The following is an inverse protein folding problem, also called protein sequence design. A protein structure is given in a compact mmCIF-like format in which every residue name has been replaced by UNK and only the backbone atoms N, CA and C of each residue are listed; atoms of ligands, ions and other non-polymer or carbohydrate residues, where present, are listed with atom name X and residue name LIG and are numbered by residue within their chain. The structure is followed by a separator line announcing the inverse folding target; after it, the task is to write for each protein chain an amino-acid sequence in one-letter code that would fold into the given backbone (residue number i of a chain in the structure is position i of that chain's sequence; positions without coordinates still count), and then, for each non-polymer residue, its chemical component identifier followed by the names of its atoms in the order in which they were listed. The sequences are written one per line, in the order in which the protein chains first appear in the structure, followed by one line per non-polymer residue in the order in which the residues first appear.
data_IF_494332467577
#
_entry.id   IF_494332467577
#
_cell.length_a   1.000
_cell.length_b   1.000
_cell.length_c   1.000
_cell.angle_alpha   90.00
_cell.angle_beta   90.00
_cell.angle_gamma   90.00
#
_symmetry.space_group_name_H-M   'P 1'
#
loop_
_entity.id
_entity.type
_entity.pdbx_description
1 polymer ?
#
# COMPACT_ATOMS: atom_id res chain seq x y z
N UNK A 1 28.10 -6.52 -14.40
CA UNK A 1 28.67 -7.14 -13.44
C UNK A 1 27.57 -7.16 -12.42
N UNK A 2 26.65 -8.07 -12.29
CA UNK A 2 25.78 -7.87 -11.49
C UNK A 2 26.89 -8.97 -9.99
N UNK A 3 26.29 -7.66 -8.93
CA UNK A 3 26.59 -8.49 -7.73
C UNK A 3 26.07 -9.40 -7.37
N UNK A 4 26.76 -10.32 -6.85
CA UNK A 4 26.34 -11.68 -6.22
C UNK A 4 26.28 -11.32 -4.59
N UNK A 5 25.32 -11.41 -4.01
CA UNK A 5 25.05 -11.18 -2.59
C UNK A 5 24.70 -12.02 -2.15
N UNK A 6 25.52 -12.90 -1.42
CA UNK A 6 25.23 -14.11 -0.51
C UNK A 6 24.66 -13.80 0.73
N UNK A 7 23.55 -13.23 0.75
CA UNK A 7 23.01 -13.48 1.91
C UNK A 7 22.96 -14.55 3.12
N UNK A 8 23.68 -14.42 3.87
CA UNK A 8 24.10 -15.10 4.87
C UNK A 8 22.50 -15.16 6.07
N UNK A 9 21.74 -16.11 5.98
CA UNK A 9 20.91 -16.93 6.99
C UNK A 9 21.16 -16.56 8.19
N UNK A 10 20.73 -15.53 8.89
CA UNK A 10 20.62 -14.95 10.05
C UNK A 10 19.33 -15.82 11.00
N UNK A 11 19.77 -16.18 12.38
CA UNK A 11 18.31 -16.72 12.67
C UNK A 11 17.26 -16.37 13.41
N UNK A 12 17.34 -14.72 13.26
CA UNK A 12 16.73 -14.01 13.70
C UNK A 12 15.66 -12.77 12.77
N UNK A 13 14.79 -13.08 12.74
CA UNK A 13 13.84 -11.72 12.03
C UNK A 13 13.07 -11.02 13.20
N UNK A 14 13.14 -9.50 12.48
CA UNK A 14 12.50 -8.82 12.90
C UNK A 14 11.15 -8.13 12.48
N UNK A 15 10.02 -8.40 13.02
CA UNK A 15 8.79 -7.33 12.69
C UNK A 15 8.98 -5.67 12.39
N UNK A 16 9.36 -5.58 11.01
CA UNK A 16 8.93 -3.94 11.02
C UNK A 16 7.58 -3.52 10.11
N UNK A 17 7.48 -2.18 10.49
CA UNK A 17 6.00 -1.13 9.80
C UNK A 17 6.74 -0.19 9.08
N UNK A 18 6.06 -0.25 7.97
CA UNK A 18 6.31 0.91 7.06
C UNK A 18 5.02 1.31 6.70
N UNK A 19 5.08 2.98 7.09
CA UNK A 19 4.02 3.75 6.99
C UNK A 19 3.96 4.76 5.76
N UNK A 20 3.01 4.49 4.85
CA UNK A 20 2.57 5.69 3.73
C UNK A 20 1.50 6.15 3.55
N UNK A 21 1.38 7.25 2.46
CA UNK A 21 0.44 8.06 2.37
C UNK A 21 0.38 7.30 0.42
N UNK A 22 -0.51 7.05 0.37
CA UNK A 22 -1.52 6.62 -1.15
C UNK A 22 -2.45 7.84 -1.27
N UNK A 23 -2.06 8.39 -2.40
CA UNK A 23 -3.44 9.00 -2.90
C UNK A 23 -3.92 8.63 -4.62
N UNK A 24 -5.47 7.85 -4.74
CA UNK A 24 -5.82 7.38 -5.50
C UNK A 24 -6.89 8.11 -6.30
N UNK A 25 -6.81 8.17 -7.47
CA UNK A 25 -7.85 8.37 -8.31
C UNK A 25 -8.95 7.44 -9.08
N UNK A 26 -9.85 7.57 -8.02
CA UNK A 26 -11.00 6.56 -8.38
C UNK A 26 -12.27 6.54 -9.11
N UNK A 27 -13.12 5.71 -9.48
CA UNK A 27 -14.01 5.86 -10.23
C UNK A 27 -14.93 4.67 -9.71
N UNK A 28 -16.62 5.08 -9.25
CA UNK A 28 -17.64 4.79 -8.78
C UNK A 28 -18.87 4.44 -9.72
N UNK A 29 -20.04 4.28 -8.70
CA UNK A 29 -21.49 4.38 -9.73
C UNK A 29 -22.15 5.33 -8.58
N UNK A 30 -21.60 5.15 -7.49
CA UNK A 30 -22.39 6.02 -6.70
C UNK A 30 -20.80 6.46 -5.39
N UNK A 31 -21.28 7.95 -4.86
CA UNK A 31 -20.82 8.27 -4.00
C UNK A 31 -21.07 7.58 -2.41
N UNK A 32 -19.70 7.89 -1.71
CA UNK A 32 -20.18 6.93 -0.26
C UNK A 32 -18.98 7.94 0.83
N UNK A 33 -19.94 7.79 2.58
CA UNK A 33 -19.35 8.26 3.18
C UNK A 33 -19.92 7.60 4.85
N UNK A 34 -19.52 6.83 6.14
CA UNK A 34 -17.91 6.64 6.32
C UNK A 34 -18.11 5.35 5.31
N UNK A 35 -17.00 4.62 5.05
CA UNK A 35 -16.64 3.16 5.19
C UNK A 35 -15.63 2.36 6.00
N UNK A 36 -15.87 1.20 5.84
CA UNK A 36 -14.02 0.19 5.89
C UNK A 36 -13.31 0.23 4.73
N UNK A 37 -12.60 -0.13 4.68
CA UNK A 37 -11.61 -0.09 3.17
C UNK A 37 -10.87 -0.76 3.19
N UNK A 38 -10.12 -1.89 2.74
CA UNK A 38 -9.18 -3.08 2.11
C UNK A 38 -8.64 -2.60 1.48
N UNK A 39 -7.41 -2.34 0.89
CA UNK A 39 -6.59 -1.57 0.04
C UNK A 39 -5.68 -3.28 -0.31
N UNK A 40 -5.92 -3.73 -1.50
CA UNK A 40 -5.27 -5.07 -2.28
C UNK A 40 -3.96 -4.69 -3.24
N UNK A 41 -2.84 -5.06 -2.81
CA UNK A 41 -1.45 -4.89 -3.58
C UNK A 41 -1.34 -6.06 -4.36
N UNK A 42 -0.58 -5.61 -5.90
CA UNK A 42 -0.64 -6.66 -6.09
C UNK A 42 1.20 -6.58 -7.06
N UNK A 43 2.06 -7.60 -6.61
CA UNK A 43 3.38 -7.01 -6.71
C UNK A 43 3.55 -8.01 -8.33
N UNK A 44 4.72 -6.98 -8.71
CA UNK A 44 5.41 -7.72 -9.77
C UNK A 44 5.49 -8.58 -10.08
N UNK A 45 5.79 -9.46 -9.26
CA UNK A 45 6.09 -11.17 -8.55
C UNK A 45 4.73 -12.18 -8.35
N UNK A 46 3.26 -11.80 -8.68
CA UNK A 46 2.54 -11.89 -8.59
C UNK A 46 1.94 -12.02 -7.11
N UNK A 47 2.72 -11.90 -6.34
CA UNK A 47 2.04 -11.65 -4.69
C UNK A 47 0.88 -11.15 -4.59
N UNK A 48 -0.29 -11.21 -4.06
CA UNK A 48 -1.53 -10.52 -3.32
C UNK A 48 -0.83 -9.96 -1.76
N UNK A 49 -0.88 -8.66 -1.54
CA UNK A 49 -0.78 -7.95 -0.02
C UNK A 49 -1.83 -7.59 0.40
N UNK A 50 -2.87 -7.24 1.47
CA UNK A 50 -3.37 -6.67 1.97
C UNK A 50 -2.45 -5.84 2.55
N UNK A 51 -2.75 -4.32 2.67
CA UNK A 51 -2.92 -3.36 3.43
C UNK A 51 -3.23 -2.77 4.41
N UNK A 52 -2.83 -2.58 5.51
CA UNK A 52 -3.49 -1.99 6.79
C UNK A 52 -4.08 -0.32 6.31
N UNK A 53 -5.59 0.25 6.41
CA UNK A 53 -5.64 1.26 6.37
C UNK A 53 -5.44 1.82 7.59
N UNK A 54 -4.93 2.73 8.08
CA UNK A 54 -5.38 3.38 9.44
C UNK A 54 -6.27 5.15 9.11
N UNK A 55 -6.12 5.52 8.08
CA UNK A 55 -7.45 6.46 8.20
C UNK A 55 -7.63 6.59 6.13
N UNK A 56 -8.58 7.22 6.29
CA UNK A 56 -8.98 7.92 4.66
C UNK A 56 -9.84 9.15 4.76
N UNK A 57 -9.86 9.99 3.40
CA UNK A 57 -10.24 10.72 2.92
C UNK A 57 -10.96 10.29 1.90
N UNK A 58 -12.01 10.95 1.30
CA UNK A 58 -12.35 10.87 0.06
C UNK A 58 -12.67 12.32 -0.38
N UNK A 59 -12.44 13.32 -2.14
CA UNK A 59 -13.22 13.85 -2.50
C UNK A 59 -13.78 14.09 -3.67
N UNK A 60 -14.78 13.71 -4.03
CA UNK A 60 -15.62 13.53 -4.98
C UNK A 60 -15.53 15.07 -6.07
N UNK A 61 -14.83 14.37 -6.96
CA UNK A 61 -14.91 15.62 -8.39
C UNK A 61 -15.60 16.20 -8.96
N UNK A 62 -16.30 15.23 -10.08
CA UNK A 62 -17.23 14.80 -10.86
C UNK A 62 -17.97 14.08 -11.24
N UNK A 63 -18.93 13.75 -11.54
CA UNK A 63 -19.92 12.90 -12.42
C UNK A 63 -19.88 12.91 -13.66
N UNK A 64 -19.35 11.64 -14.73
CA UNK A 64 -19.65 12.00 -15.88
C UNK A 64 -19.56 10.34 -16.38
N UNK A 65 -21.03 10.75 -17.32
CA UNK A 65 -21.75 9.09 -18.08
C UNK A 65 -22.16 8.09 -16.61
N UNK A 66 -22.71 8.55 -15.92
CA UNK A 66 -23.30 7.94 -14.52
C UNK A 66 -21.95 7.70 -13.76
N UNK A 67 -20.96 8.06 -13.41
CA UNK A 67 -19.78 7.55 -12.68
C UNK A 67 -19.50 8.60 -12.05
N UNK A 68 -19.02 7.96 -10.85
CA UNK A 68 -18.52 9.40 -9.93
C UNK A 68 -16.85 9.09 -10.07
N UNK A 69 -15.88 10.44 -10.38
CA UNK A 69 -14.76 10.47 -10.13
C UNK A 69 -14.47 11.01 -8.69
N UNK A 70 -13.45 10.68 -8.10
CA UNK A 70 -13.14 11.22 -6.95
C UNK A 70 -11.08 11.15 -6.87
N UNK A 71 -10.98 11.98 -6.03
CA UNK A 71 -9.85 11.70 -5.01
C UNK A 71 -9.49 10.97 -3.69
N UNK A 72 -9.25 9.95 -3.67
CA UNK A 72 -8.60 8.90 -2.23
C UNK A 72 -7.59 9.13 -1.67
N UNK A 73 -7.52 9.26 -0.84
CA UNK A 73 -6.37 9.72 0.43
C UNK A 73 -6.45 8.42 1.58
N UNK A 74 -5.38 7.70 1.36
CA UNK A 74 -5.23 5.84 2.24
C UNK A 74 -3.81 6.66 2.81
N UNK A 75 -3.93 6.54 4.56
CA UNK A 75 -2.71 6.73 5.40
C UNK A 75 -2.82 5.09 5.64
N UNK A 76 -1.26 4.46 5.26
CA UNK A 76 -1.32 2.90 5.35
C UNK A 76 -0.32 2.50 5.76
N UNK A 77 -0.39 0.91 6.29
CA UNK A 77 0.73 0.55 6.92
C UNK A 77 1.23 -0.67 6.59
N UNK A 78 2.58 -1.07 6.10
CA UNK A 78 2.69 -2.72 5.77
C UNK A 78 3.56 -3.27 6.36
N UNK A 79 3.18 -4.61 7.10
CA UNK A 79 4.24 -4.90 7.96
C UNK A 79 5.37 -6.19 7.09
N UNK A 80 6.90 -6.01 7.46
CA UNK A 80 7.06 -7.05 6.85
C UNK A 80 8.61 -7.51 8.15
N UNK A 81 9.05 -8.38 7.71
CA UNK A 81 10.22 -9.88 8.53
C UNK A 81 11.30 -9.87 7.33
N UNK A 82 12.42 -9.00 8.69
CA UNK A 82 13.63 -8.63 7.86
C UNK A 82 14.57 -8.98 8.68
N UNK A 83 15.86 -9.33 8.46
CA UNK A 83 16.84 -9.45 9.72
C UNK A 83 16.94 -8.00 10.07
N UNK A 84 17.59 -8.18 11.74
CA UNK A 84 17.95 -6.87 12.36
C UNK A 84 18.90 -5.60 11.71
N UNK A 85 20.06 -6.69 11.18
CA UNK A 85 21.16 -6.15 10.31
C UNK A 85 20.81 -5.19 9.60
N UNK A 86 20.05 -6.20 8.43
CA UNK A 86 19.21 -5.13 6.89
C UNK A 86 18.24 -4.44 7.16
N UNK A 87 17.51 -3.93 8.11
CA UNK A 87 16.51 -3.73 8.64
C UNK A 87 16.02 -2.47 7.46
N UNK A 88 16.72 -1.61 7.44
CA UNK A 88 16.51 -0.35 6.17
C UNK A 88 16.88 -0.36 5.22
N UNK A 89 17.54 -1.20 4.76
CA UNK A 89 17.96 -2.09 3.31
C UNK A 89 16.77 -2.54 2.74
N UNK A 90 16.19 -3.67 3.71
CA UNK A 90 15.10 -4.71 3.12
C UNK A 90 14.03 -4.24 3.31
N UNK A 91 13.26 -3.02 4.32
CA UNK A 91 12.80 -2.16 3.89
C UNK A 91 12.59 -1.17 2.25
N UNK A 92 13.66 -0.99 2.10
CA UNK A 92 13.36 -0.09 0.86
C UNK A 92 13.44 -0.79 -0.27
N UNK A 93 14.16 -2.30 -0.39
CA UNK A 93 13.90 -3.47 -1.26
C UNK A 93 12.43 -4.38 -1.07
N UNK A 94 11.89 -4.59 0.12
CA UNK A 94 10.47 -5.14 0.02
C UNK A 94 9.47 -3.77 -0.26
N UNK A 95 9.75 -2.79 0.02
CA UNK A 95 9.22 -1.71 -0.88
C UNK A 95 9.22 -0.92 -2.35
N UNK A 96 10.43 -1.72 -2.80
CA UNK A 96 10.70 -1.32 -4.34
C UNK A 96 9.75 -2.44 -4.75
N UNK A 97 9.74 -3.88 -4.12
CA UNK A 97 9.13 -4.64 -4.21
C UNK A 97 7.42 -4.99 -4.15
N UNK A 98 7.26 -3.58 -3.62
CA UNK A 98 5.91 -3.03 -3.49
C UNK A 98 5.43 -2.42 -4.42
N UNK A 99 5.90 -2.00 -5.63
CA UNK A 99 6.03 -1.58 -6.52
C UNK A 99 4.67 -2.20 -7.18
N UNK A 100 3.29 -1.93 -6.54
CA UNK A 100 2.13 -2.58 -6.23
C UNK A 100 1.47 -2.16 -7.44
N UNK A 101 0.88 -2.71 -8.71
CA UNK A 101 0.11 -2.34 -9.40
C UNK A 101 -1.88 -2.24 -8.19
N UNK A 102 -2.06 -1.04 -8.11
CA UNK A 102 -3.06 -0.98 -7.14
C UNK A 102 -4.81 -1.26 -8.32
N UNK A 103 -5.18 -2.13 -7.80
CA UNK A 103 -6.39 -2.65 -8.92
C UNK A 103 -7.67 -2.37 -8.82
N UNK A 104 -7.69 -2.24 -7.03
CA UNK A 104 -9.28 -1.88 -7.04
C UNK A 104 -8.91 -1.68 -4.79
N UNK A 105 -9.78 -0.81 -4.75
CA UNK A 105 -10.31 -0.85 -3.36
C UNK A 105 -11.70 -1.56 -2.72
N UNK A 106 -11.33 -2.13 -1.62
CA UNK A 106 -12.69 -2.82 -1.48
C UNK A 106 -13.29 -1.93 -0.21
N UNK A 107 -14.68 -1.88 -0.21
CA UNK A 107 -14.93 -1.62 0.42
C UNK A 107 -16.90 -2.08 0.84
N UNK A 108 -17.18 -2.06 2.19
CA UNK A 108 -18.43 -2.50 2.36
C UNK A 108 -19.64 -2.01 1.80
N UNK A 109 -19.42 -1.04 0.75
CA UNK A 109 -20.40 -0.79 -0.57
C UNK A 109 -20.15 -0.86 -1.68
N UNK A 110 -19.07 -1.91 -2.31
CA UNK A 110 -18.98 -2.11 -3.41
C UNK A 110 -17.40 -2.02 -3.60
N UNK A 111 -16.81 -2.21 -5.23
CA UNK A 111 -15.74 -2.58 -4.93
C UNK A 111 -15.36 -0.71 -6.15
N UNK A 112 -13.97 -0.23 -6.00
CA UNK A 112 -13.82 1.00 -6.19
C UNK A 112 -12.80 0.64 -7.75
N UNK A 113 -12.70 1.58 -8.55
CA UNK A 113 -11.89 1.01 -9.71
C UNK A 113 -10.66 2.17 -9.55
N UNK A 114 -9.30 1.87 -10.15
CA UNK A 114 -8.26 2.81 -9.48
C UNK A 114 -8.22 3.40 -11.00
N UNK A 115 -8.13 4.43 -11.54
CA UNK A 115 -7.69 4.87 -12.72
C UNK A 115 -6.27 5.26 -12.81
N UNK A 116 -5.41 5.92 -11.70
CA UNK A 116 -4.29 6.20 -10.81
C UNK A 116 -3.85 6.16 -9.54
N UNK A 117 -2.77 6.26 -9.52
CA UNK A 117 -2.23 6.52 -8.11
C UNK A 117 -0.74 7.15 -7.88
N UNK A 118 -0.45 7.89 -6.39
CA UNK A 118 0.57 8.41 -6.10
C UNK A 118 0.64 7.62 -5.25
N UNK A 119 2.25 7.24 -4.65
CA UNK A 119 2.31 6.75 -3.37
C UNK A 119 3.52 7.34 -3.01
N UNK A 120 2.90 8.35 -1.70
CA UNK A 120 4.30 8.97 -0.80
C UNK A 120 4.30 8.19 0.35
N UNK A 121 5.87 7.95 0.58
CA UNK A 121 5.95 6.66 1.79
C UNK A 121 6.98 7.77 2.92
N UNK A 122 6.23 7.00 4.32
CA UNK A 122 7.28 7.95 5.58
C UNK A 122 8.42 7.05 6.08
N UNK A 123 8.70 7.59 7.24
CA UNK A 123 9.68 7.11 8.11
C UNK A 123 9.49 5.84 8.56
N UNK A 124 10.48 4.62 8.63
CA UNK A 124 10.25 3.13 9.34
C UNK A 124 10.82 3.55 10.64
N UNK A 125 9.22 3.05 11.81
CA UNK A 125 9.92 3.02 13.17
C UNK A 125 10.05 1.59 13.53
N UNK A 126 11.50 1.28 14.04
CA UNK A 126 11.48 0.08 14.58
C UNK A 126 11.28 -0.11 16.33
N UNK A 127 10.34 -0.76 16.69
CA UNK A 127 9.77 -0.96 17.86
C UNK A 127 11.57 -1.61 18.44
N UNK A 128 12.26 -1.06 19.33
CA UNK A 128 13.08 -1.79 20.00
C UNK A 128 12.32 -2.76 21.23
N UNK A 129 12.66 -3.87 20.89
CA UNK A 129 12.23 -4.67 22.14
C UNK A 129 13.28 -5.30 22.56
#
# INVERSE_FOLDING_TARGET
MTPNFILVQAEQKVKSEVFGNIVLRVETLKTFEPLTIELKIHTLSGVQHVVKVHDWKCEWQDEIDDKWYGEMQLVISYSFEVNEEDALYAANCSISELNAIINEVITNEGSLKVNDFLIEWGHVYGEQN
#
